data_IF_616092362953
#
_entry.id   IF_616092362953
#
_cell.length_a   1.000
_cell.length_b   1.000
_cell.length_c   1.000
_cell.angle_alpha   90.00
_cell.angle_beta   90.00
_cell.angle_gamma   90.00
#
_symmetry.space_group_name_H-M   'P 1'
#
loop_
_entity.id
_entity.type
_entity.pdbx_description
1 polymer ?
#
# COMPACT_ATOMS: atom_id res chain seq x y z
N UNK A 1 -0.35 1.71 -22.46
CA UNK A 1 -0.23 1.95 -21.08
C UNK A 1 0.80 2.77 -20.77
N UNK A 2 0.82 3.73 -19.63
CA UNK A 2 1.23 4.62 -19.70
C UNK A 2 3.06 4.67 -19.02
N UNK A 3 3.87 5.19 -19.42
CA UNK A 3 5.11 5.27 -19.11
C UNK A 3 5.50 5.34 -17.65
N UNK A 4 4.76 6.01 -17.20
CA UNK A 4 5.08 6.79 -15.87
C UNK A 4 4.86 5.87 -14.73
N UNK A 5 3.26 5.53 -14.99
CA UNK A 5 2.43 4.32 -14.41
C UNK A 5 2.96 3.12 -14.54
N UNK A 6 3.63 2.51 -15.43
CA UNK A 6 4.20 1.29 -15.96
C UNK A 6 5.50 1.31 -14.63
N UNK A 7 6.23 1.96 -14.96
CA UNK A 7 7.26 1.98 -14.44
C UNK A 7 7.45 2.32 -12.19
N UNK A 8 6.28 2.79 -12.15
CA UNK A 8 5.88 3.13 -10.26
C UNK A 8 5.63 1.44 -10.30
N UNK A 9 4.49 0.85 -11.01
CA UNK A 9 4.04 -0.37 -10.62
C UNK A 9 5.17 -1.24 -10.52
N UNK A 10 6.23 -1.48 -11.32
CA UNK A 10 7.55 -2.38 -11.37
C UNK A 10 7.88 -1.95 -9.65
N UNK A 11 8.42 -0.45 -9.56
CA UNK A 11 8.95 -0.37 -8.38
C UNK A 11 8.59 -0.30 -7.37
N UNK A 12 6.96 -0.41 -7.12
CA UNK A 12 5.76 -0.96 -6.24
C UNK A 12 6.05 -2.59 -6.20
N UNK A 13 5.63 -2.90 -6.89
CA UNK A 13 5.84 -4.37 -6.58
C UNK A 13 7.21 -5.06 -6.19
N UNK A 14 8.49 -4.55 -6.63
CA UNK A 14 9.59 -4.82 -5.95
C UNK A 14 9.94 -4.51 -4.24
N UNK A 15 9.29 -2.65 -4.49
CA UNK A 15 9.47 -2.83 -2.29
C UNK A 15 8.24 -3.24 -1.51
N UNK A 16 7.48 -3.47 -2.18
CA UNK A 16 6.39 -4.21 -1.42
C UNK A 16 6.76 -5.74 -1.06
N UNK A 17 7.38 -6.60 -2.27
CA UNK A 17 7.32 -7.90 -2.28
C UNK A 17 9.03 -7.62 -1.10
N UNK A 18 9.92 -7.37 -0.75
CA UNK A 18 10.75 -6.60 0.11
C UNK A 18 10.72 -6.35 1.34
N UNK A 19 9.36 -5.30 1.11
CA UNK A 19 9.20 -4.81 2.56
C UNK A 19 8.11 -6.10 3.35
N UNK A 20 7.37 -6.98 2.98
CA UNK A 20 6.50 -8.49 3.29
C UNK A 20 7.59 -9.08 4.07
N UNK A 21 8.91 -9.51 3.87
CA UNK A 21 9.80 -9.90 4.06
C UNK A 21 10.38 -9.83 5.59
N UNK A 22 9.63 -8.46 5.88
CA UNK A 22 10.26 -7.69 6.85
C UNK A 22 8.79 -7.20 8.39
N UNK A 23 7.87 -8.31 7.59
CA UNK A 23 6.24 -8.50 8.58
C UNK A 23 6.08 -9.77 9.55
N UNK A 24 7.88 -10.00 9.86
CA UNK A 24 7.76 -10.94 11.45
C UNK A 24 8.23 -10.05 12.69
N UNK A 25 7.21 -10.67 13.52
CA UNK A 25 7.71 -10.74 14.92
C UNK A 25 9.63 -10.26 15.17
N UNK A 26 10.10 -11.73 14.50
CA UNK A 26 11.42 -11.66 14.75
C UNK A 26 12.55 -10.60 13.84
N UNK A 27 12.11 -10.24 13.47
CA UNK A 27 13.11 -9.62 12.37
C UNK A 27 13.56 -8.67 12.96
N UNK A 28 14.97 -7.89 13.24
CA UNK A 28 15.20 -6.45 13.54
C UNK A 28 14.28 -5.30 12.98
N UNK A 29 14.29 -4.54 14.17
CA UNK A 29 13.38 -3.45 14.13
C UNK A 29 14.17 -2.17 13.35
N UNK A 30 15.57 -2.48 12.98
CA UNK A 30 15.91 -1.30 12.36
C UNK A 30 15.74 -1.40 10.68
N UNK A 31 15.59 -2.79 10.35
CA UNK A 31 15.11 -3.60 9.10
C UNK A 31 13.82 -2.86 8.63
N UNK A 32 12.82 -2.92 9.75
CA UNK A 32 11.68 -2.53 9.50
C UNK A 32 11.34 -1.20 9.43
N UNK A 33 12.05 -0.51 10.17
CA UNK A 33 12.20 0.77 10.05
C UNK A 33 12.65 1.38 8.66
N UNK A 34 13.91 1.03 8.07
CA UNK A 34 14.10 1.32 6.96
C UNK A 34 13.66 0.82 5.65
N UNK A 35 12.60 0.06 5.53
CA UNK A 35 11.34 -0.65 5.23
C UNK A 35 10.28 0.70 5.20
N UNK A 36 10.12 1.17 6.56
CA UNK A 36 8.62 1.97 6.44
C UNK A 36 9.48 3.08 5.30
N UNK A 37 10.94 3.54 5.59
CA UNK A 37 11.01 4.60 4.88
C UNK A 37 10.78 5.22 3.54
N UNK A 38 11.32 3.76 2.96
CA UNK A 38 11.02 3.26 1.67
C UNK A 38 9.66 3.42 1.01
N UNK A 39 8.76 2.86 1.60
CA UNK A 39 7.14 2.64 1.41
C UNK A 39 6.74 4.08 1.45
N UNK A 40 7.29 4.83 2.52
CA UNK A 40 7.14 6.32 2.83
C UNK A 40 6.91 7.09 1.65
N UNK A 41 8.54 7.01 0.64
CA UNK A 41 8.90 7.56 -0.68
C UNK A 41 7.88 7.34 -1.37
N UNK A 42 7.68 5.94 -1.33
CA UNK A 42 7.04 5.69 -2.72
C UNK A 42 5.34 5.86 -2.56
N UNK A 43 4.93 6.24 -1.24
CA UNK A 43 3.45 6.44 -1.17
C UNK A 43 3.39 8.06 -1.73
N UNK A 44 4.44 8.74 -1.33
CA UNK A 44 4.51 10.15 -1.71
C UNK A 44 4.35 10.23 -3.52
N UNK A 45 5.12 9.55 -3.78
CA UNK A 45 5.14 9.38 -5.51
C UNK A 45 3.83 8.91 -6.57
N UNK A 46 3.08 7.65 -5.38
CA UNK A 46 2.35 7.32 -5.83
C UNK A 46 1.04 8.48 -5.41
N UNK A 47 0.82 9.09 -4.77
CA UNK A 47 0.13 10.12 -4.31
C UNK A 47 -0.05 10.95 -5.62
N UNK A 48 1.05 11.50 -6.04
CA UNK A 48 1.40 12.95 -6.65
C UNK A 48 0.99 12.09 -7.90
N UNK A 49 1.17 10.46 -8.18
CA UNK A 49 0.54 10.68 -9.78
C UNK A 49 -1.04 10.00 -9.71
N UNK A 50 -1.14 9.58 -9.06
CA UNK A 50 -2.70 9.67 -8.86
C UNK A 50 -3.27 11.08 -8.67
N UNK A 51 -3.02 11.92 -8.53
CA UNK A 51 -3.50 13.32 -8.16
C UNK A 51 -3.59 13.82 -9.84
N UNK A 52 -2.59 13.71 -10.69
CA UNK A 52 -2.26 14.00 -12.00
C UNK A 52 -3.02 13.02 -12.83
N UNK A 53 -3.50 11.85 -12.35
CA UNK A 53 -4.95 11.00 -12.89
C UNK A 53 -5.91 11.71 -12.67
N UNK A 54 -6.44 11.71 -11.58
CA UNK A 54 -7.42 12.43 -11.36
C UNK A 54 -7.59 13.85 -12.12
N UNK A 55 -7.16 14.69 -12.56
CA UNK A 55 -6.94 16.01 -13.16
C UNK A 55 -7.21 15.26 -14.38
N UNK A 56 -6.50 14.41 -15.27
CA UNK A 56 -7.02 14.04 -16.05
C UNK A 56 -8.25 13.68 -16.94
N UNK A 57 -9.02 13.29 -15.25
CA UNK A 57 -10.15 12.12 -15.43
C UNK A 57 -10.14 11.16 -15.72
N UNK A 58 -8.64 10.34 -15.52
CA UNK A 58 -8.27 9.06 -15.75
C UNK A 58 -8.97 8.21 -14.47
N UNK A 59 -10.08 8.21 -14.34
CA UNK A 59 -10.01 7.32 -12.79
C UNK A 59 -9.95 5.94 -13.09
N UNK A 60 -10.05 5.17 -14.07
CA UNK A 60 -9.05 3.79 -14.22
C UNK A 60 -7.92 3.83 -13.71
N UNK A 61 -6.56 4.39 -13.96
CA UNK A 61 -5.92 4.67 -13.15
C UNK A 61 -5.37 5.04 -11.99
N UNK A 62 -6.37 6.01 -11.60
CA UNK A 62 -6.41 6.81 -10.18
C UNK A 62 -6.86 6.00 -9.75
N UNK A 63 -7.83 4.89 -9.44
CA UNK A 63 -8.73 3.90 -8.72
C UNK A 63 -7.11 3.07 -8.54
N UNK A 64 -6.89 2.05 -9.24
CA UNK A 64 -5.42 1.19 -9.33
C UNK A 64 -4.28 2.32 -8.92
N UNK A 65 -4.18 3.30 -8.49
CA UNK A 65 -3.40 3.92 -7.83
C UNK A 65 -3.72 4.12 -6.10
N UNK A 66 -4.94 4.17 -6.26
CA UNK A 66 -5.84 4.43 -5.09
C UNK A 66 -5.72 3.21 -4.12
N UNK A 67 -5.74 2.02 -5.00
CA UNK A 67 -5.62 0.43 -4.45
C UNK A 67 -4.26 -0.29 -4.11
N UNK A 68 -3.27 0.46 -4.98
CA UNK A 68 -1.86 0.10 -4.33
C UNK A 68 -1.51 0.72 -3.13
N UNK A 69 -2.09 2.10 -3.23
CA UNK A 69 -1.71 3.19 -1.68
C UNK A 69 -2.18 2.10 -0.40
N UNK A 70 -3.50 2.04 -0.98
CA UNK A 70 -4.33 0.98 0.22
C UNK A 70 -3.58 -0.20 0.99
N UNK A 71 -3.08 -0.73 -0.61
CA UNK A 71 -2.06 -1.90 0.14
C UNK A 71 -0.90 -1.19 0.57
N UNK A 72 0.40 -0.49 0.19
CA UNK A 72 0.65 0.01 1.02
C UNK A 72 0.36 0.34 2.15
N UNK A 73 -0.04 0.83 2.41
CA UNK A 73 -0.81 1.33 3.70
C UNK A 73 -1.20 0.45 4.78
N UNK A 74 -1.35 -0.61 3.78
CA UNK A 74 -1.59 -2.38 4.78
C UNK A 74 -0.34 -2.75 5.52
N UNK A 75 0.74 -2.25 4.89
CA UNK A 75 2.12 -3.19 4.98
C UNK A 75 2.72 -1.99 5.80
N UNK A 76 3.06 -0.68 6.02
CA UNK A 76 2.83 0.20 6.62
C UNK A 76 2.97 0.02 7.95
N UNK A 77 0.95 -0.32 8.10
CA UNK A 77 0.70 -0.26 9.39
C UNK A 77 1.28 -1.97 10.04
N UNK A 78 1.22 -2.98 9.47
CA UNK A 78 1.84 -4.21 9.80
C UNK A 78 3.21 -4.23 10.05
N UNK A 79 3.67 -3.57 9.43
CA UNK A 79 5.50 -3.17 9.96
C UNK A 79 5.13 -2.04 11.87
N UNK A 80 4.92 -1.36 11.66
CA UNK A 80 4.29 -0.61 12.84
C UNK A 80 3.86 -1.67 14.01
N UNK A 81 2.63 -2.24 13.64
CA UNK A 81 2.29 -2.93 14.31
C UNK A 81 3.57 -3.76 15.33
N UNK A 82 4.37 -4.66 14.39
CA UNK A 82 5.52 -5.15 14.89
C UNK A 82 6.43 -4.64 15.65
N UNK A 83 6.71 -3.67 15.39
CA UNK A 83 7.98 -2.87 16.09
C UNK A 83 6.98 -2.29 17.64
N UNK A 84 6.03 -1.71 17.54
CA UNK A 84 4.99 -1.59 19.14
C UNK A 84 4.46 -2.60 19.78
N UNK A 85 4.61 -3.87 19.03
CA UNK A 85 4.36 -5.21 20.06
C UNK A 85 5.51 -5.64 20.64
N UNK A 86 6.65 -5.20 19.67
CA UNK A 86 8.29 -5.73 20.32
C UNK A 86 8.79 -4.93 21.34
N UNK A 87 8.02 -3.76 21.56
CA UNK A 87 8.37 -2.49 22.63
C UNK A 87 7.01 -2.35 23.75
N UNK A 88 6.21 -3.51 23.75
CA UNK A 88 5.19 -4.05 24.22
C UNK A 88 4.17 -2.84 24.56
N UNK A 89 4.49 -1.96 23.41
CA UNK A 89 2.90 -0.77 23.44
C UNK A 89 1.94 -1.39 22.61
N UNK A 90 0.72 -2.56 23.29
CA UNK A 90 0.16 -3.87 23.08
C UNK A 90 -1.15 -2.77 22.16
N UNK A 91 -1.86 -1.70 22.60
CA UNK A 91 -2.94 -1.03 22.63
C UNK A 91 -2.49 -0.58 21.07
N UNK A 92 -1.13 0.00 20.61
CA UNK A 92 -1.05 0.56 19.62
C UNK A 92 -0.35 -0.29 18.75
N UNK A 93 0.26 -1.57 18.93
CA UNK A 93 0.22 -2.49 17.90
C UNK A 93 -1.15 -2.93 17.55
N UNK A 94 -2.23 -3.09 18.69
CA UNK A 94 -3.87 -3.86 18.31
C UNK A 94 -4.33 -2.65 16.98
N UNK A 95 -4.36 -1.23 17.11
CA UNK A 95 -4.74 0.37 16.40
C UNK A 95 -4.07 -0.36 15.32
N UNK A 96 -3.12 -0.70 15.50
CA UNK A 96 -1.96 -0.79 13.79
C UNK A 96 -2.63 -2.21 13.24
N UNK A 97 -2.47 -3.28 13.85
CA UNK A 97 -3.41 -4.59 13.55
C UNK A 97 -4.89 -4.34 12.55
N UNK A 98 -5.60 -3.28 13.09
CA UNK A 98 -7.13 -3.10 12.72
C UNK A 98 -6.47 -2.18 11.47
N UNK A 99 -6.31 -1.37 11.41
CA UNK A 99 -5.59 -0.22 10.45
C UNK A 99 -5.10 -0.72 8.96
N UNK A 100 -4.37 -2.26 9.07
CA UNK A 100 -3.60 -3.03 8.05
C UNK A 100 -4.75 -3.81 7.60
N UNK A 101 -5.89 -4.75 8.15
CA UNK A 101 -6.79 -5.67 7.78
C UNK A 101 -7.79 -4.53 6.99
N UNK A 102 -8.27 -3.26 7.63
CA UNK A 102 -9.17 -2.42 6.89
C UNK A 102 -8.75 -2.22 5.86
N UNK A 103 -7.32 -1.73 5.57
CA UNK A 103 -6.47 -0.93 5.05
C UNK A 103 -6.33 -1.90 3.65
N UNK A 104 -6.08 -3.19 3.77
CA UNK A 104 -6.48 -4.68 2.76
C UNK A 104 -7.58 -4.38 1.88
N UNK A 105 -8.99 -4.56 2.91
CA UNK A 105 -9.67 -4.87 2.28
C UNK A 105 -10.20 -3.72 1.24
N UNK A 106 -10.16 -2.36 2.31
CA UNK A 106 -10.36 -1.34 0.97
C UNK A 106 -9.41 -1.18 -0.10
N UNK A 107 -7.85 -1.92 -0.19
CA UNK A 107 -7.74 -2.00 -1.52
C UNK A 107 -8.16 -2.82 -2.65
N UNK A 108 -9.25 -4.31 -2.18
CA UNK A 108 -9.68 -4.79 -3.07
C UNK A 108 -11.18 -4.17 -3.14
N UNK A 109 -11.32 -3.18 -2.49
CA UNK A 109 -12.76 -2.77 -2.47
C UNK A 109 -12.79 -1.64 -3.77
N UNK A 110 -11.08 -0.84 -3.90
CA UNK A 110 -10.63 0.17 -4.89
C UNK A 110 -10.51 -0.50 -6.78
N UNK A 111 -10.07 -1.82 -6.23
CA UNK A 111 -10.12 -2.76 -7.54
C UNK A 111 -11.37 -3.49 -8.05
N UNK A 112 -12.19 -3.48 -7.05
CA UNK A 112 -13.08 -4.26 -7.35
C UNK A 112 -14.57 -3.62 -8.50
N UNK A 113 -14.28 -2.37 -8.31
CA UNK A 113 -14.98 -1.47 -8.77
C UNK A 113 -14.78 -1.40 -10.04
N UNK A 114 -13.07 -1.69 -10.74
CA UNK A 114 -12.51 -2.17 -11.79
C UNK A 114 -12.71 -3.18 -13.08
N UNK A 115 -13.20 -4.12 -11.77
CA UNK A 115 -13.44 -5.41 -12.33
C UNK A 115 -14.96 -5.97 -12.77
N UNK A 116 -15.98 -5.14 -12.19
CA UNK A 116 -17.07 -5.38 -12.34
C UNK A 116 -17.40 -4.25 -13.77
N UNK A 117 -16.53 -3.15 -13.80
CA UNK A 117 -17.20 -2.50 -14.85
C UNK A 117 -16.05 -3.03 -16.22
N UNK A 118 -16.14 -4.08 -16.11
CA UNK A 118 -15.36 -4.76 -17.27
C UNK A 118 -16.35 -6.30 -17.86
N UNK A 119 -17.74 -6.38 -17.03
CA UNK A 119 -18.52 -7.14 -16.76
C UNK A 119 -19.66 -7.17 -17.55
N UNK A 120 -19.53 -5.46 -17.70
CA UNK A 120 -20.85 -4.74 -18.21
C UNK A 120 -20.33 -4.55 -19.69
N UNK A 121 -21.27 -5.72 -20.44
CA UNK A 121 -21.68 -5.74 -22.31
C UNK A 121 -20.72 -5.58 -23.18
N UNK A 122 -20.17 -6.83 -23.54
CA UNK A 122 -19.88 -6.77 -25.09
C UNK A 122 -21.49 -7.44 -25.57
#
# INVERSE_FOLDING_TARGET
>A
MNKDYKELKENFLKILTDAERFCFLTTDNVLKKDSIDKLNSLKKDMSSLKNKYISLKNEMLANNLLSMEFMLKSILNELHMWISFSEKKFNESWDFLITAQTSCRNSRQANYNLVLNFDGRS
#
